data_IF_610277791410
#
_entry.id   IF_610277791410
#
_cell.length_a   1.000
_cell.length_b   1.000
_cell.length_c   1.000
_cell.angle_alpha   90.00
_cell.angle_beta   90.00
_cell.angle_gamma   90.00
#
_symmetry.space_group_name_H-M   'P 1'
#
loop_
_entity.id
_entity.type
_entity.pdbx_description
1 polymer ?
#
# COMPACT_ATOMS: atom_id res chain seq x y z
N UNK A 1 4.82 -25.10 16.15
CA UNK A 1 4.98 -23.69 16.18
C UNK A 1 5.61 -23.15 16.45
N UNK A 2 6.09 -21.97 16.89
CA UNK A 2 8.08 -21.65 16.98
C UNK A 2 8.49 -22.26 18.11
N UNK A 3 7.53 -22.36 18.93
CA UNK A 3 8.48 -23.65 20.43
C UNK A 3 9.17 -24.89 20.21
N UNK A 4 9.25 -25.38 18.52
CA UNK A 4 9.74 -26.89 18.29
C UNK A 4 10.72 -25.99 17.67
N UNK A 5 11.21 -25.39 16.96
CA UNK A 5 12.30 -24.67 15.65
C UNK A 5 13.48 -24.64 17.54
N UNK A 6 14.55 -25.70 16.65
CA UNK A 6 16.05 -26.22 17.43
C UNK A 6 16.97 -25.57 16.39
N UNK A 7 16.75 -25.39 15.38
CA UNK A 7 18.25 -25.02 14.58
C UNK A 7 17.61 -24.46 13.05
N UNK A 8 18.58 -22.98 12.48
CA UNK A 8 18.30 -22.38 11.57
C UNK A 8 17.32 -23.13 10.54
N UNK A 9 17.97 -24.07 10.15
CA UNK A 9 17.14 -24.98 9.18
C UNK A 9 15.99 -25.30 9.68
N UNK A 10 15.05 -25.57 10.90
CA UNK A 10 14.06 -25.62 11.21
C UNK A 10 13.38 -24.33 11.14
N UNK A 11 13.90 -23.12 11.43
CA UNK A 11 13.43 -22.07 10.72
C UNK A 11 13.15 -21.56 9.86
N UNK A 12 14.21 -22.04 9.20
CA UNK A 12 14.35 -22.01 7.59
C UNK A 12 12.82 -22.57 6.86
N UNK A 13 12.80 -23.81 7.15
CA UNK A 13 11.62 -24.71 7.05
C UNK A 13 10.43 -24.39 7.05
N UNK A 14 10.45 -23.66 8.66
CA UNK A 14 8.63 -23.02 8.84
C UNK A 14 8.57 -21.80 7.78
N UNK A 15 9.73 -21.28 7.80
CA UNK A 15 8.96 -19.57 7.20
C UNK A 15 9.21 -20.07 5.64
N UNK A 16 9.51 -21.30 5.02
CA UNK A 16 9.05 -22.00 3.91
C UNK A 16 7.39 -22.25 3.69
N UNK A 17 7.15 -23.49 5.02
CA UNK A 17 5.77 -23.71 4.85
C UNK A 17 4.60 -22.88 5.08
N UNK A 18 5.02 -21.47 5.78
CA UNK A 18 4.32 -20.41 6.09
C UNK A 18 3.87 -19.66 5.23
N UNK A 19 4.93 -19.47 4.10
CA UNK A 19 4.75 -18.69 2.63
C UNK A 19 3.67 -19.58 2.37
N UNK A 20 3.77 -20.41 1.85
CA UNK A 20 3.21 -21.32 0.89
C UNK A 20 1.77 -21.17 1.45
N UNK A 21 1.34 -21.32 2.41
CA UNK A 21 0.08 -21.26 3.71
C UNK A 21 -0.25 -20.02 2.98
N UNK A 22 0.36 -18.89 3.13
CA UNK A 22 0.03 -17.42 2.82
C UNK A 22 -0.29 -17.28 1.44
N UNK A 23 0.61 -17.91 0.44
CA UNK A 23 0.50 -18.17 -1.02
C UNK A 23 -1.39 -18.47 -0.87
N UNK A 24 -1.45 -19.70 -0.71
CA UNK A 24 -2.88 -20.64 -1.11
C UNK A 24 -3.86 -19.91 -0.48
N UNK A 25 -3.83 -18.78 0.81
CA UNK A 25 -5.09 -18.40 1.32
C UNK A 25 -5.42 -17.07 -0.21
N UNK A 26 -4.09 -16.34 -0.60
CA UNK A 26 -4.02 -15.27 -1.44
C UNK A 26 -4.85 -15.31 -2.85
N UNK A 27 -4.08 -16.94 -3.17
CA UNK A 27 -4.84 -17.12 -4.57
C UNK A 27 -3.18 -16.55 -5.21
N UNK A 28 -3.97 -16.64 -6.35
CA UNK A 28 -2.66 -16.44 -7.86
C UNK A 28 -3.17 -14.97 -8.12
N UNK A 29 -2.05 -14.06 -7.66
CA UNK A 29 -2.17 -12.66 -8.43
C UNK A 29 -1.82 -12.40 -9.64
N UNK A 30 -2.70 -11.47 -10.21
CA UNK A 30 -2.64 -11.07 -11.84
C UNK A 30 -1.53 -10.95 -12.34
N UNK A 31 -1.21 -10.96 -13.59
CA UNK A 31 0.49 -10.65 -14.51
C UNK A 31 0.37 -9.02 -14.09
N UNK A 32 1.09 -8.67 -13.99
CA UNK A 32 1.79 -7.28 -13.97
C UNK A 32 1.32 -6.22 -15.39
N UNK A 33 0.84 -5.74 -15.36
CA UNK A 33 0.47 -4.45 -16.34
C UNK A 33 1.13 -2.97 -16.25
N UNK A 34 0.60 -2.45 -17.07
CA UNK A 34 1.72 -1.40 -17.30
C UNK A 34 1.10 -0.02 -15.91
N UNK A 35 1.58 0.24 -14.64
CA UNK A 35 1.27 1.01 -14.02
C UNK A 35 0.60 2.50 -14.48
N UNK A 36 0.89 2.86 -15.43
CA UNK A 36 0.23 4.17 -15.99
C UNK A 36 0.31 5.47 -15.28
N UNK A 37 1.58 5.38 -14.22
CA UNK A 37 1.35 6.23 -13.41
C UNK A 37 1.58 7.81 -13.43
N UNK A 38 0.92 8.80 -12.77
CA UNK A 38 0.78 10.00 -13.19
C UNK A 38 0.83 10.90 -11.77
N UNK A 39 2.06 11.99 -11.34
CA UNK A 39 1.82 12.84 -10.94
C UNK A 39 1.07 14.03 -10.96
N UNK A 40 -0.10 14.22 -10.05
CA UNK A 40 -1.44 14.63 -10.24
C UNK A 40 -0.97 16.17 -9.67
N UNK A 41 -0.42 16.54 -8.22
CA UNK A 41 -0.12 17.93 -7.93
C UNK A 41 1.60 17.47 -7.22
N UNK A 42 1.57 18.80 -6.28
CA UNK A 42 2.89 18.66 -5.48
C UNK A 42 2.30 19.80 -4.31
N UNK A 43 2.82 19.35 -3.13
CA UNK A 43 3.03 20.48 -2.07
C UNK A 43 4.60 20.40 -1.47
N UNK A 44 4.97 21.61 -1.78
CA UNK A 44 6.55 21.88 -0.85
C UNK A 44 6.06 21.90 0.76
N UNK A 45 7.10 21.73 0.93
CA UNK A 45 7.50 21.68 2.39
C UNK A 45 9.37 22.04 2.82
N UNK A 46 9.60 22.75 3.81
CA UNK A 46 10.74 23.12 4.38
C UNK A 46 11.99 21.78 4.05
N UNK A 47 11.36 20.62 4.70
CA UNK A 47 12.42 19.38 4.25
C UNK A 47 12.09 18.53 3.37
N UNK A 48 11.15 18.54 2.61
CA UNK A 48 10.53 17.22 1.96
C UNK A 48 9.36 18.01 1.30
N UNK A 49 9.06 17.30 0.03
CA UNK A 49 8.30 17.48 -1.32
C UNK A 49 6.81 16.45 -1.21
N UNK A 50 5.48 16.44 -0.89
CA UNK A 50 4.81 15.70 -1.42
C UNK A 50 4.70 15.51 -2.94
N UNK A 51 4.49 14.52 -3.24
CA UNK A 51 3.54 14.44 -4.62
C UNK A 51 2.52 13.19 -4.40
N UNK A 52 1.37 14.05 -5.29
CA UNK A 52 0.06 13.36 -5.04
C UNK A 52 -0.07 12.27 -6.76
N UNK A 53 0.24 11.41 -6.25
CA UNK A 53 0.35 9.91 -7.30
C UNK A 53 -1.18 9.07 -7.71
N UNK A 54 -1.41 8.89 -9.12
CA UNK A 54 -2.06 8.01 -9.08
C UNK A 54 -1.54 7.00 -9.97
N UNK A 55 -1.40 5.57 -9.82
CA UNK A 55 -1.30 4.42 -10.48
C UNK A 55 -1.99 3.58 -10.89
N UNK A 56 -2.00 2.29 -11.55
CA UNK A 56 -3.02 1.35 -12.06
C UNK A 56 -2.50 -0.01 -11.17
N UNK A 57 -3.08 -0.19 -10.27
CA UNK A 57 -2.85 -1.45 -9.45
C UNK A 57 -3.20 -2.56 -10.72
N UNK A 58 -4.37 -2.47 -11.30
CA UNK A 58 -4.82 -3.43 -12.51
C UNK A 58 -5.21 -2.58 -13.11
N UNK A 59 -5.72 -2.63 -14.97
CA UNK A 59 -6.20 -1.91 -15.80
C UNK A 59 -7.11 -1.10 -15.35
N UNK A 60 -7.58 0.09 -15.23
CA UNK A 60 -8.48 0.96 -14.86
C UNK A 60 -9.07 1.10 -13.32
N UNK A 61 -8.12 0.51 -12.43
CA UNK A 61 -8.26 -0.02 -11.35
C UNK A 61 -7.02 1.23 -10.40
N UNK A 62 -7.40 1.86 -10.16
CA UNK A 62 -6.99 3.62 -9.82
C UNK A 62 -6.47 3.20 -8.12
N UNK A 63 -5.28 3.33 -7.96
CA UNK A 63 -4.73 3.93 -6.77
C UNK A 63 -4.09 5.04 -6.01
N UNK A 64 -4.70 5.96 -5.51
CA UNK A 64 -4.29 7.27 -5.24
C UNK A 64 -3.05 7.28 -4.54
N UNK A 65 -2.12 7.80 -4.02
CA UNK A 65 -0.67 7.85 -3.05
C UNK A 65 -1.06 9.55 -2.74
N UNK A 66 0.75 9.13 -2.08
CA UNK A 66 1.32 10.60 -2.22
C UNK A 66 3.04 10.05 -1.75
N UNK A 67 3.53 10.27 -2.39
CA UNK A 67 4.82 10.23 -1.94
C UNK A 67 5.70 11.23 -1.41
N UNK A 68 6.47 11.18 -0.52
CA UNK A 68 6.82 12.03 0.03
C UNK A 68 8.88 11.77 -0.23
N UNK A 69 9.51 13.08 0.07
CA UNK A 69 10.84 13.01 -1.24
C UNK A 69 11.77 13.70 -0.10
N UNK A 70 12.50 13.74 0.46
CA UNK A 70 13.63 14.55 1.14
C UNK A 70 14.23 15.37 0.65
N UNK A 71 14.09 16.55 1.21
CA UNK A 71 15.36 17.69 0.70
C UNK A 71 16.14 17.94 0.94
N UNK A 72 17.66 18.38 0.51
CA UNK A 72 18.74 18.17 1.03
C UNK A 72 19.88 17.28 1.28
N UNK A 73 19.33 16.43 1.13
CA UNK A 73 19.77 14.89 0.41
C UNK A 73 20.20 14.60 -0.39
N UNK A 74 21.09 14.00 -0.84
CA UNK A 74 22.28 12.92 -2.27
C UNK A 74 21.15 11.82 -2.39
N UNK A 75 20.64 11.69 -3.11
CA UNK A 75 20.05 10.85 -3.85
C UNK A 75 20.66 9.87 -4.58
N UNK A 76 20.47 8.03 -4.63
CA UNK A 76 19.06 7.59 -3.64
C UNK A 76 19.17 7.72 -2.39
N UNK A 77 17.62 7.27 -1.92
CA UNK A 77 18.37 6.84 -0.44
C UNK A 77 16.76 6.39 -0.20
N UNK A 78 17.24 4.79 0.75
CA UNK A 78 16.16 4.20 1.12
C UNK A 78 14.44 4.55 1.04
N UNK A 79 13.45 3.70 0.71
CA UNK A 79 12.27 3.53 0.33
C UNK A 79 11.53 3.05 1.82
N UNK A 80 10.50 3.22 1.81
CA UNK A 80 9.55 3.10 2.10
C UNK A 80 8.21 2.87 1.35
N UNK A 81 7.23 1.60 1.47
CA UNK A 81 6.01 1.71 1.27
C UNK A 81 5.31 1.23 1.89
N UNK A 82 4.55 2.69 3.13
CA UNK A 82 3.44 2.82 4.06
C UNK A 82 2.18 1.99 3.61
N UNK A 83 1.39 1.08 4.37
CA UNK A 83 -0.24 0.78 4.35
C UNK A 83 -1.01 1.31 5.44
N UNK A 84 -1.79 1.88 5.28
CA UNK A 84 -3.28 2.40 6.21
C UNK A 84 -3.39 1.69 6.98
N UNK A 85 -3.84 1.60 8.04
CA UNK A 85 -4.65 0.66 8.83
C UNK A 85 -5.84 1.59 8.70
N UNK A 86 -7.45 1.15 9.18
CA UNK A 86 -8.68 1.77 9.01
C UNK A 86 -9.12 3.15 9.41
N UNK A 87 -8.82 3.49 8.30
CA UNK A 87 -9.05 5.77 8.29
C UNK A 87 -10.34 5.56 7.79
N UNK A 88 -11.29 6.48 7.88
CA UNK A 88 -12.30 7.02 6.50
C UNK A 88 -11.36 8.47 5.73
N UNK A 89 -10.30 8.87 6.52
CA UNK A 89 -9.59 9.53 5.23
C UNK A 89 -8.50 9.16 4.67
N UNK A 90 -8.15 7.86 4.79
CA UNK A 90 -6.85 7.19 4.35
C UNK A 90 -5.21 7.50 4.61
N UNK A 91 -4.47 7.48 3.67
CA UNK A 91 -3.41 8.29 3.89
C UNK A 91 -3.29 9.54 4.39
N UNK A 92 -4.46 10.72 4.12
CA UNK A 92 -4.74 11.86 4.55
C UNK A 92 -4.66 12.27 6.32
N UNK A 93 -5.02 10.44 6.77
CA UNK A 93 -5.18 11.31 8.72
C UNK A 93 -3.77 11.38 9.33
N UNK A 94 -4.62 12.47 10.18
CA UNK A 94 -2.86 12.58 10.89
C UNK A 94 -2.18 11.90 11.26
N UNK A 95 -2.19 11.04 11.92
CA UNK A 95 -1.17 9.81 12.39
C UNK A 95 -0.08 9.54 11.13
N UNK A 96 -0.83 9.25 10.05
CA UNK A 96 0.01 8.60 8.75
C UNK A 96 0.72 10.14 7.97
N UNK A 97 0.09 11.14 8.21
CA UNK A 97 0.58 12.28 7.31
C UNK A 97 2.37 12.22 8.67
N UNK A 98 2.15 12.29 9.60
CA UNK A 98 2.82 12.64 10.96
C UNK A 98 3.71 11.29 10.98
N UNK A 99 3.57 10.23 10.88
CA UNK A 99 4.21 9.07 10.82
C UNK A 99 5.36 9.05 9.33
N UNK A 100 4.31 9.47 7.58
CA UNK A 100 5.26 9.52 6.63
C UNK A 100 6.56 10.90 6.47
N UNK A 101 5.81 12.24 7.37
CA UNK A 101 6.90 13.25 7.43
C UNK A 101 8.07 12.90 8.24
N UNK A 102 7.97 12.65 9.36
CA UNK A 102 8.64 11.44 10.37
C UNK A 102 9.87 11.22 10.01
N UNK A 103 9.38 10.15 8.79
CA UNK A 103 10.35 9.49 7.92
C UNK A 103 11.28 10.13 6.71
N UNK A 104 10.28 11.01 6.26
CA UNK A 104 10.87 11.40 5.14
C UNK A 104 12.09 12.64 6.21
N UNK A 105 11.93 12.94 7.07
CA UNK A 105 12.65 14.05 7.49
C UNK A 105 14.26 12.74 7.72
N UNK A 106 13.83 11.98 8.45
CA UNK A 106 14.86 10.86 8.89
C UNK A 106 15.46 10.61 7.33
N UNK A 107 15.18 10.93 6.10
CA UNK A 107 15.92 10.81 4.67
C UNK A 107 15.49 9.31 4.30
N UNK A 108 14.45 8.99 4.26
CA UNK A 108 13.62 8.21 3.74
C UNK A 108 12.28 8.81 2.54
N UNK A 109 12.70 7.99 1.48
CA UNK A 109 11.63 8.56 0.60
C UNK A 109 10.50 7.70 1.00
N UNK A 110 9.23 8.05 1.25
CA UNK A 110 8.02 7.31 1.43
C UNK A 110 6.94 7.15 0.32
N UNK A 111 6.15 6.06 0.29
CA UNK A 111 5.03 5.73 -0.92
C UNK A 111 4.09 5.54 0.48
N UNK A 112 3.23 6.33 0.86
CA UNK A 112 1.74 5.95 1.37
C UNK A 112 0.62 5.74 0.02
N UNK A 113 -0.12 4.84 0.40
CA UNK A 113 -1.42 5.14 -0.60
C UNK A 113 -2.66 4.62 0.07
N UNK A 114 -3.82 4.51 -0.55
CA UNK A 114 -5.17 4.93 0.27
C UNK A 114 -6.06 3.10 -0.26
N UNK A 115 -5.89 2.57 1.18
CA UNK A 115 -6.60 1.49 0.50
C UNK A 115 -8.11 1.55 0.17
N UNK A 116 -8.26 0.25 -0.86
CA UNK A 116 -9.96 0.02 -1.32
C UNK A 116 -11.08 0.55 -0.07
N UNK A 117 -11.77 1.40 -0.38
CA UNK A 117 -12.81 1.42 0.15
C UNK A 117 -12.44 2.61 1.64
N UNK A 118 -10.83 3.50 1.36
CA UNK A 118 -10.45 4.40 2.21
C UNK A 118 -10.08 5.43 1.36
N UNK A 119 -10.32 6.71 2.14
CA UNK A 119 -9.52 8.37 1.62
C UNK A 119 -10.51 8.50 0.60
N UNK A 120 -9.61 8.67 -1.15
CA UNK A 120 -9.65 8.85 -1.92
C UNK A 120 -10.07 7.69 -2.65
N UNK A 121 -10.27 6.60 -2.29
CA UNK A 121 -10.75 4.83 -2.99
C UNK A 121 -12.22 4.80 -2.70
N UNK A 122 -13.56 5.23 -1.95
CA UNK A 122 -14.58 5.25 -1.76
C UNK A 122 -15.26 4.65 -2.63
N UNK A 123 -15.79 3.28 -2.97
CA UNK A 123 -15.95 2.27 -3.70
C UNK A 123 -17.97 2.76 -3.62
N UNK A 124 -18.23 3.03 -3.07
CA UNK A 124 -19.88 3.08 -3.21
C UNK A 124 -20.51 5.04 -2.56
N UNK A 125 -19.56 5.82 -3.09
CA UNK A 125 -19.53 7.54 -3.04
C UNK A 125 -20.58 7.50 -3.96
N UNK A 126 -21.15 6.94 -4.93
CA UNK A 126 -22.41 7.53 -5.54
C UNK A 126 -24.10 6.69 -5.21
N UNK A 127 -23.58 5.83 -3.88
CA UNK A 127 -25.22 5.78 -3.28
C UNK A 127 -25.05 6.66 -1.77
N UNK A 128 -26.14 7.64 -2.13
CA UNK A 128 -26.72 7.93 -0.78
C UNK A 128 -26.32 7.75 0.43
N UNK A 129 -26.26 8.90 1.09
CA UNK A 129 -25.11 8.70 2.36
C UNK A 129 -25.64 7.63 3.81
N UNK A 130 -27.13 7.94 3.64
CA UNK A 130 -27.73 6.75 4.46
C UNK A 130 -27.80 5.47 4.45
N UNK A 131 -27.86 4.98 2.78
CA UNK A 131 -27.69 3.89 2.44
C UNK A 131 -26.39 2.91 1.98
N UNK A 132 -25.01 3.48 2.23
CA UNK A 132 -24.28 2.98 1.95
C UNK A 132 -23.36 2.39 3.12
N UNK A 133 -22.12 1.80 2.89
CA UNK A 133 -21.88 1.14 4.28
C UNK A 133 -20.85 2.46 4.63
N UNK A 134 -20.61 2.06 5.86
CA UNK A 134 -19.25 2.85 6.02
C UNK A 134 -17.90 3.31 5.66
N UNK A 135 -17.60 4.27 5.54
CA UNK A 135 -16.07 4.14 5.00
C UNK A 135 -14.90 3.56 5.47
N UNK A 136 -13.86 2.79 4.93
CA UNK A 136 -13.17 1.84 5.66
C UNK A 136 -13.50 0.27 6.15
N UNK A 137 -13.88 0.18 7.45
CA UNK A 137 -14.42 -1.25 7.86
C UNK A 137 -15.31 -1.71 7.54
N UNK A 138 -16.63 -0.55 6.97
CA UNK A 138 -17.90 -1.03 6.32
C UNK A 138 -17.67 -1.41 4.63
N UNK A 139 -17.26 -0.93 3.97
CA UNK A 139 -16.71 -1.24 2.52
C UNK A 139 -16.09 -2.09 2.54
N UNK A 140 -15.35 -2.33 3.47
CA UNK A 140 -14.41 -3.89 3.63
C UNK A 140 -15.25 -5.04 3.52
N UNK A 141 -16.05 -4.72 4.64
CA UNK A 141 -16.96 -6.18 4.74
C UNK A 141 -18.12 -6.26 3.97
N UNK A 142 -18.94 -5.49 3.38
CA UNK A 142 -19.46 -4.90 2.34
C UNK A 142 -18.80 -5.53 1.43
N UNK A 143 -17.83 -4.91 0.43
CA UNK A 143 -17.30 -5.57 -0.69
C UNK A 143 -16.40 -6.52 -0.92
N UNK A 144 -16.12 -7.23 0.14
CA UNK A 144 -15.47 -8.58 0.67
C UNK A 144 -16.10 -9.58 0.61
N UNK A 145 -17.69 -9.37 1.52
CA UNK A 145 -18.66 -10.54 1.36
C UNK A 145 -19.16 -10.66 -0.16
N UNK A 146 -19.01 -9.27 -1.15
CA UNK A 146 -19.69 -9.94 -2.37
C UNK A 146 -18.23 -10.23 -3.38
N UNK A 147 -17.23 -10.50 -2.58
CA UNK A 147 -15.79 -11.30 -3.56
C UNK A 147 -15.86 -12.67 -2.93
N UNK A 148 -16.20 -12.58 -1.31
CA UNK A 148 -16.13 -14.39 -1.40
C UNK A 148 -17.60 -14.95 -2.04
N UNK A 149 -18.81 -14.48 -2.39
CA UNK A 149 -19.79 -14.85 -3.14
C UNK A 149 -19.12 -15.88 -5.10
N UNK A 150 -18.29 -14.91 -5.25
CA UNK A 150 -17.60 -15.51 -6.76
C UNK A 150 -16.24 -16.17 -6.28
N UNK A 151 -15.70 -16.17 -5.50
CA UNK A 151 -14.40 -17.13 -5.23
C UNK A 151 -13.31 -16.19 -5.00
N UNK A 152 -13.64 -15.26 -5.06
CA UNK A 152 -12.42 -13.90 -4.72
C UNK A 152 -12.36 -13.73 -3.27
N UNK A 153 -10.82 -13.44 -2.70
CA UNK A 153 -10.25 -12.83 -1.46
C UNK A 153 -10.13 -11.49 -1.61
N UNK A 154 -10.55 -10.60 -0.64
CA UNK A 154 -10.36 -9.17 -0.51
C UNK A 154 -8.91 -8.92 0.09
N UNK A 155 -8.35 -9.74 0.59
CA UNK A 155 -7.03 -9.28 1.26
C UNK A 155 -5.78 -9.86 0.22
N UNK A 156 -6.26 -10.78 -0.96
CA UNK A 156 -5.66 -10.77 -2.56
C UNK A 156 -5.50 -8.62 -3.23
N UNK A 157 -6.69 -8.35 -3.10
CA UNK A 157 -6.76 -7.20 -4.17
C UNK A 157 -5.89 -6.24 -3.64
N UNK A 158 -5.94 -5.94 -1.88
CA UNK A 158 -5.23 -4.83 -0.99
C UNK A 158 -3.68 -5.08 -0.88
N UNK A 159 -3.31 -6.56 -0.75
CA UNK A 159 -2.03 -7.06 -0.85
C UNK A 159 -1.47 -6.94 -2.62
N UNK A 160 -1.89 -7.09 -3.81
CA UNK A 160 -1.92 -6.59 -4.99
C UNK A 160 -1.62 -5.08 -5.27
N UNK A 161 -2.53 -4.01 -4.63
CA UNK A 161 -2.33 -3.05 -4.45
C UNK A 161 -0.82 -2.90 -3.97
N UNK A 162 -0.69 -3.07 -2.87
CA UNK A 162 0.67 -2.67 -1.94
C UNK A 162 1.86 -3.25 -2.96
N UNK A 163 1.86 -4.85 -3.28
CA UNK A 163 2.59 -5.27 -4.50
C UNK A 163 2.98 -3.80 -5.60
N UNK A 164 1.67 -3.61 -6.05
CA UNK A 164 2.21 -2.33 -7.58
C UNK A 164 2.58 -1.31 -6.71
N UNK A 165 2.30 -0.54 -6.00
CA UNK A 165 2.84 0.57 -4.92
C UNK A 165 4.32 0.09 -4.65
N UNK A 166 4.47 -1.10 -4.63
CA UNK A 166 6.24 -1.05 -4.41
C UNK A 166 6.89 -1.12 -5.94
N UNK A 167 6.30 -1.48 -6.74
CA UNK A 167 6.82 -1.68 -8.41
C UNK A 167 6.98 0.21 -8.56
N UNK A 168 6.06 0.88 -8.25
CA UNK A 168 5.88 2.10 -8.72
C UNK A 168 7.13 3.09 -7.78
N UNK A 169 7.43 2.52 -6.03
CA UNK A 169 8.28 3.34 -5.91
C UNK A 169 9.63 2.74 -6.28
N UNK A 170 9.69 1.59 -6.83
CA UNK A 170 11.69 1.32 -7.85
C UNK A 170 11.44 1.79 -8.42
N UNK A 171 10.44 2.94 -9.46
CA UNK A 171 10.56 3.49 -10.81
C UNK A 171 11.03 4.39 -10.21
N UNK A 172 11.17 5.05 -9.14
CA UNK A 172 11.78 5.95 -8.80
C UNK A 172 13.26 6.37 -8.24
N UNK A 173 14.30 7.56 -9.24
CA UNK A 173 15.32 7.62 -9.31
C UNK A 173 15.52 8.29 -7.98
N UNK A 174 15.03 8.80 -7.24
CA UNK A 174 15.32 8.76 -5.61
C UNK A 174 15.13 7.64 -5.04
N UNK A 175 14.95 6.53 -5.26
CA UNK A 175 15.08 5.57 -4.13
C UNK A 175 16.44 4.53 -4.99
N UNK A 176 17.53 3.94 -3.45
CA UNK A 176 17.91 2.78 -3.31
C UNK A 176 17.18 1.67 -3.88
N UNK A 177 16.91 0.88 -4.69
CA UNK A 177 16.15 -0.34 -4.80
C UNK A 177 16.96 -1.42 -4.01
N UNK A 178 18.09 -0.90 -3.62
CA UNK A 178 18.86 -2.77 -2.30
C UNK A 178 18.41 -2.20 -1.16
N UNK A 179 17.67 -1.21 -0.77
CA UNK A 179 17.01 -0.30 0.49
C UNK A 179 15.65 0.52 0.75
N UNK A 180 14.98 -1.20 0.55
CA UNK A 180 13.53 -0.92 0.25
C UNK A 180 12.90 -1.68 1.84
N UNK A 181 12.12 -1.04 1.93
CA UNK A 181 10.83 -1.43 3.62
C UNK A 181 9.56 -1.27 3.37
N UNK A 182 8.69 -2.14 4.23
CA UNK A 182 7.14 -2.13 3.96
C UNK A 182 6.92 -1.92 5.46
N UNK A 183 5.90 -1.24 5.90
CA UNK A 183 5.23 -0.61 6.84
C UNK A 183 3.79 -0.94 6.92
#
# INVERSE_FOLDING_TARGET
>A
GIKRLQSKEDAQQYVLSVRKKIQSCFGVFPAKTPLNARVTGKVERDGYTIEKVLFESRPNFLVSANLYIPKGKKHPLPGVVASCGHSSNGKAADAYQAFCQGLAMMGYVVLIFDPIGQGERVQYGHVEKSKRPSIGVGEHMHGGNQQLLVGEFFGSWRAWDGIRALDYLLTRPEVDPTKVGVT
#
